data_IF_288640575716
#
_entry.id   IF_288640575716
#
_cell.length_a   1.000
_cell.length_b   1.000
_cell.length_c   1.000
_cell.angle_alpha   90.00
_cell.angle_beta   90.00
_cell.angle_gamma   90.00
#
_symmetry.space_group_name_H-M   'P 1'
#
loop_
_entity.id
_entity.type
_entity.pdbx_description
1 polymer ?
#
# COMPACT_ATOMS: atom_id res chain seq x y z
N UNK A 1 18.78 -2.12 -4.14
CA UNK A 1 17.31 -3.24 -4.50
C UNK A 1 17.95 -4.44 -5.05
N UNK A 2 17.69 -5.87 -4.67
CA UNK A 2 17.92 -6.44 -5.26
C UNK A 2 17.31 -7.41 -5.99
N UNK A 3 18.21 -8.62 -6.80
CA UNK A 3 17.55 -8.67 -8.32
C UNK A 3 18.08 -10.30 -8.35
N UNK A 4 17.55 -11.09 -8.58
CA UNK A 4 18.01 -12.74 -9.58
C UNK A 4 18.24 -12.19 -10.54
N UNK A 5 19.21 -13.69 -11.39
CA UNK A 5 19.37 -13.95 -12.63
C UNK A 5 17.94 -12.91 -14.12
N UNK A 6 17.00 -13.38 -13.40
CA UNK A 6 15.62 -13.15 -14.26
C UNK A 6 15.31 -11.57 -13.90
N UNK A 7 16.07 -10.91 -13.32
CA UNK A 7 15.27 -9.49 -13.23
C UNK A 7 14.09 -9.50 -12.16
N UNK A 8 13.99 -10.34 -11.32
CA UNK A 8 13.11 -10.43 -10.56
C UNK A 8 13.40 -9.40 -9.41
N UNK A 9 12.38 -8.55 -8.83
CA UNK A 9 12.90 -7.60 -7.61
C UNK A 9 12.70 -8.32 -6.31
N UNK A 10 13.65 -8.35 -5.32
CA UNK A 10 13.39 -8.41 -4.09
C UNK A 10 13.71 -7.23 -3.20
N UNK A 11 13.09 -7.38 -1.95
CA UNK A 11 13.01 -6.40 -0.99
C UNK A 11 13.90 -6.79 -0.37
N UNK A 12 14.34 -6.62 1.19
CA UNK A 12 14.97 -6.56 2.46
C UNK A 12 15.47 -7.63 2.90
N UNK A 13 16.26 -8.59 1.57
CA UNK A 13 16.43 -10.05 2.51
C UNK A 13 17.42 -10.37 3.51
N UNK A 14 18.01 -9.31 4.35
CA UNK A 14 18.32 -9.00 5.62
C UNK A 14 16.84 -8.90 6.56
N UNK A 15 16.09 -8.40 6.16
CA UNK A 15 14.71 -9.17 6.85
C UNK A 15 13.72 -10.36 6.51
N UNK A 16 14.12 -11.33 5.71
CA UNK A 16 13.52 -11.50 5.39
C UNK A 16 13.08 -12.78 6.41
N UNK A 17 11.69 -13.36 6.66
CA UNK A 17 11.37 -14.63 7.94
C UNK A 17 11.52 -13.65 8.54
N UNK A 18 11.84 -12.19 8.95
CA UNK A 18 11.84 -11.53 10.52
C UNK A 18 11.16 -10.26 10.64
N UNK A 19 10.77 -9.79 12.48
CA UNK A 19 10.13 -8.93 12.18
C UNK A 19 11.18 -7.31 12.23
N UNK A 20 10.79 -6.50 11.94
CA UNK A 20 10.98 -4.77 11.86
C UNK A 20 11.48 -4.37 13.55
N UNK A 21 12.60 -4.27 13.71
CA UNK A 21 12.84 -3.98 15.25
C UNK A 21 12.36 -3.16 15.66
N UNK A 22 11.86 -1.87 14.91
CA UNK A 22 11.09 -0.91 15.56
C UNK A 22 9.15 -0.93 15.04
N UNK A 23 9.12 -1.21 14.12
CA UNK A 23 7.55 -1.07 14.23
C UNK A 23 6.95 -2.49 14.17
N UNK A 24 7.66 -3.79 14.18
CA UNK A 24 7.23 -5.61 14.51
C UNK A 24 6.79 -5.99 13.30
N UNK A 25 6.15 -4.69 12.42
CA UNK A 25 5.76 -5.61 10.74
C UNK A 25 6.98 -6.90 10.33
N UNK A 26 6.41 -7.90 9.84
CA UNK A 26 6.95 -9.02 9.41
C UNK A 26 7.27 -9.06 8.22
N UNK A 27 8.46 -9.85 8.00
CA UNK A 27 8.62 -9.74 6.27
C UNK A 27 8.85 -10.69 5.77
N UNK A 28 8.20 -11.14 4.95
CA UNK A 28 8.13 -12.53 3.86
C UNK A 28 9.49 -13.11 3.55
N UNK A 29 9.35 -13.91 2.98
CA UNK A 29 11.04 -14.66 2.27
C UNK A 29 11.34 -13.83 1.38
N UNK A 30 10.78 -12.95 0.48
CA UNK A 30 11.19 -12.20 -0.30
C UNK A 30 11.76 -10.85 0.58
N UNK A 31 11.68 -10.71 1.62
CA UNK A 31 12.17 -9.30 2.30
C UNK A 31 10.88 -8.02 1.66
N UNK A 32 10.09 -8.54 1.72
CA UNK A 32 8.81 -7.54 1.81
C UNK A 32 7.77 -7.37 2.85
N UNK A 33 7.71 -5.95 3.48
CA UNK A 33 6.70 -6.14 5.12
C UNK A 33 5.16 -6.60 4.55
N UNK A 34 4.84 -7.11 5.37
CA UNK A 34 3.35 -7.40 5.54
C UNK A 34 3.10 -6.37 6.43
N UNK A 35 2.27 -5.60 6.18
CA UNK A 35 1.16 -4.51 6.18
C UNK A 35 -0.29 -5.02 7.07
N UNK A 36 -0.51 -4.94 7.79
CA UNK A 36 -2.01 -4.60 8.66
C UNK A 36 -2.58 -3.71 7.21
N UNK A 37 -3.35 -4.33 6.74
CA UNK A 37 -4.27 -3.41 5.73
C UNK A 37 -5.78 -3.26 6.08
N UNK A 38 -5.92 -1.76 5.90
CA UNK A 38 -7.26 -1.62 6.56
C UNK A 38 -8.56 -1.57 4.90
N UNK A 39 -7.57 -1.75 4.04
CA UNK A 39 -8.80 -1.53 3.06
C UNK A 39 -8.20 -1.97 1.54
N UNK A 40 -7.86 -2.65 0.77
CA UNK A 40 -7.18 -3.29 -0.34
C UNK A 40 -8.02 -2.79 -1.83
N UNK A 41 -7.06 -2.45 -3.05
CA UNK A 41 -7.71 -2.38 -4.23
C UNK A 41 -7.41 -3.22 -5.40
N UNK A 42 -7.34 -2.69 -6.63
CA UNK A 42 -6.69 -3.69 -7.77
C UNK A 42 -6.55 -2.48 -8.52
N UNK A 43 -5.36 -1.71 -8.98
CA UNK A 43 -5.25 -0.94 -10.33
C UNK A 43 -5.80 -1.89 -11.36
N UNK A 44 -6.14 -0.67 -12.44
CA UNK A 44 -6.23 -1.78 -13.49
C UNK A 44 -4.73 -1.02 -14.49
N UNK A 45 -4.26 -2.25 -15.06
CA UNK A 45 -2.75 -2.37 -15.90
C UNK A 45 -2.65 -1.16 -16.41
N UNK A 46 -3.84 -0.72 -17.60
CA UNK A 46 -3.26 0.61 -17.92
C UNK A 46 -3.15 1.59 -16.84
N UNK A 47 -3.41 1.49 -15.49
CA UNK A 47 -2.47 2.62 -14.61
C UNK A 47 -1.54 2.27 -14.33
N UNK A 48 -1.17 1.79 -14.32
CA UNK A 48 0.42 1.04 -13.53
C UNK A 48 1.58 2.25 -13.57
N UNK A 49 1.42 2.95 -14.78
CA UNK A 49 3.13 3.79 -14.50
C UNK A 49 2.24 5.26 -14.68
N UNK A 50 0.70 5.42 -14.02
CA UNK A 50 0.59 6.78 -13.90
C UNK A 50 1.09 7.12 -12.39
N UNK A 51 0.64 8.30 -12.21
CA UNK A 51 1.83 8.67 -11.17
C UNK A 51 0.81 8.29 -9.96
N UNK A 52 1.75 8.66 -8.66
CA UNK A 52 1.16 8.41 -6.95
C UNK A 52 -0.19 8.92 -6.73
N UNK A 53 -0.19 10.71 -7.15
CA UNK A 53 -1.30 11.07 -6.46
C UNK A 53 -2.74 10.45 -7.68
N UNK A 54 -2.42 10.20 -9.23
CA UNK A 54 -3.49 9.24 -9.56
C UNK A 54 -3.80 7.81 -9.01
N UNK A 55 -2.53 7.36 -8.51
CA UNK A 55 -3.05 5.74 -7.93
C UNK A 55 -3.55 6.01 -6.48
N UNK A 56 -3.48 6.95 -5.38
CA UNK A 56 -4.25 7.28 -4.61
C UNK A 56 -5.41 7.94 -4.66
N UNK A 57 -5.72 8.53 -5.63
CA UNK A 57 -7.59 9.47 -5.81
C UNK A 57 -8.44 8.24 -5.96
N UNK A 58 -7.65 7.09 -6.73
CA UNK A 58 -8.52 6.05 -7.58
C UNK A 58 -8.52 5.12 -6.31
N UNK A 59 -7.66 4.99 -5.84
CA UNK A 59 -7.63 3.73 -4.21
C UNK A 59 -8.64 4.46 -3.24
N UNK A 60 -8.25 5.99 -2.72
CA UNK A 60 -9.60 6.30 -1.75
C UNK A 60 -10.92 6.57 -2.35
N UNK A 61 -11.12 6.70 -3.51
CA UNK A 61 -12.65 6.49 -4.17
C UNK A 61 -13.00 4.93 -4.19
N UNK A 62 -12.49 4.32 -4.37
CA UNK A 62 -12.20 3.02 -4.43
C UNK A 62 -13.12 2.31 -3.10
N UNK A 63 -12.44 2.56 -1.98
CA UNK A 63 -12.75 2.50 -1.01
C UNK A 63 -13.51 3.05 -0.39
N UNK A 64 -13.99 4.13 -0.22
CA UNK A 64 -15.17 5.08 -0.11
C UNK A 64 -16.36 4.17 -0.56
N UNK A 65 -16.30 3.50 -1.95
CA UNK A 65 -17.68 2.41 -2.29
C UNK A 65 -17.40 1.61 -1.94
N UNK A 66 -16.65 0.80 -1.08
CA UNK A 66 -16.27 -0.34 -0.72
C UNK A 66 -17.02 -0.01 1.02
N UNK A 67 -16.82 1.16 1.64
CA UNK A 67 -17.18 1.59 2.93
C UNK A 67 -18.43 1.85 2.99
N UNK A 68 -18.83 2.40 1.57
CA UNK A 68 -20.93 2.49 1.55
C UNK A 68 -21.40 1.47 1.26
N UNK A 69 -20.74 0.41 0.89
CA UNK A 69 -21.08 -0.73 0.76
C UNK A 69 -21.20 -1.95 2.02
N UNK A 70 -20.18 -1.46 3.33
CA UNK A 70 -20.22 -2.15 4.57
C UNK A 70 -19.82 -1.51 5.57
N UNK A 71 -21.09 -1.97 6.33
CA UNK A 71 -20.98 -0.72 7.59
C UNK A 71 -19.87 -1.37 8.85
N UNK A 72 -19.41 -2.71 8.38
CA UNK A 72 -18.40 -3.04 9.54
C UNK A 72 -16.99 -2.44 9.18
N UNK A 73 -17.14 -2.64 7.57
CA UNK A 73 -15.61 -1.71 6.86
C UNK A 73 -16.12 0.04 7.46
N UNK A 74 -16.66 0.71 7.15
CA UNK A 74 -17.67 1.91 7.87
C UNK A 74 -16.96 2.05 9.59
N UNK A 75 -17.20 1.23 10.08
CA UNK A 75 -17.08 1.53 11.42
C UNK A 75 -15.28 1.65 11.82
N UNK A 76 -14.50 1.31 11.21
CA UNK A 76 -13.04 1.72 10.74
C UNK A 76 -12.60 2.94 10.80
N UNK A 77 -13.25 3.80 9.90
CA UNK A 77 -13.03 5.24 10.17
C UNK A 77 -13.97 6.22 10.09
N UNK A 78 -13.87 7.41 10.91
CA UNK A 78 -14.25 8.61 11.13
C UNK A 78 -15.21 9.32 10.29
N UNK A 79 -16.13 10.06 10.03
CA UNK A 79 -17.13 10.75 8.95
C UNK A 79 -16.07 11.75 8.12
N UNK A 80 -15.05 11.97 9.00
CA UNK A 80 -14.60 13.58 8.18
C UNK A 80 -13.61 12.83 6.89
N UNK A 81 -13.18 11.03 7.58
CA UNK A 81 -12.00 10.41 6.84
C UNK A 81 -12.60 9.77 5.52
N UNK A 82 -13.65 9.72 5.70
CA UNK A 82 -15.02 9.01 5.03
C UNK A 82 -14.94 10.27 3.57
N UNK A 83 -15.43 11.69 4.01
CA UNK A 83 -15.35 12.40 3.01
C UNK A 83 -14.26 12.79 2.45
N UNK A 84 -12.93 12.63 3.06
CA UNK A 84 -11.86 12.59 2.13
C UNK A 84 -11.30 11.33 1.23
N UNK A 85 -11.95 10.43 1.85
CA UNK A 85 -11.89 8.98 0.22
C UNK A 85 -12.41 9.74 -0.91
N UNK A 86 -13.66 9.64 -0.55
CA UNK A 86 -14.65 10.53 -1.41
C UNK A 86 -14.37 11.44 -2.53
N UNK A 87 -13.58 12.29 -1.76
CA UNK A 87 -12.66 13.04 -2.68
C UNK A 87 -11.39 12.71 -3.20
N UNK A 88 -11.31 11.51 -3.26
CA UNK A 88 -10.13 11.01 -3.68
C UNK A 88 -8.77 11.31 -2.83
N UNK A 89 -8.56 11.87 -1.68
CA UNK A 89 -7.67 11.80 -0.65
C UNK A 89 -7.33 11.37 0.24
N UNK A 90 -6.27 10.97 0.96
CA UNK A 90 -6.20 10.13 1.90
C UNK A 90 -5.73 10.78 3.27
N UNK A 91 -6.50 10.26 4.50
CA UNK A 91 -6.77 10.87 5.94
C UNK A 91 -4.97 11.00 6.33
N UNK A 92 -4.53 12.03 6.84
CA UNK A 92 -3.32 12.26 7.75
C UNK A 92 -3.23 10.90 8.59
N UNK A 93 -3.62 9.91 9.01
CA UNK A 93 -3.12 8.73 9.56
C UNK A 93 -2.88 7.63 8.82
N UNK A 94 -3.37 7.43 7.35
CA UNK A 94 -3.11 6.55 6.64
C UNK A 94 -1.80 7.26 5.06
N UNK A 95 -1.93 5.95 4.54
CA UNK A 95 -1.11 5.99 3.55
C UNK A 95 -1.62 5.33 2.33
N UNK A 96 -1.58 5.17 1.13
CA UNK A 96 -1.57 4.01 0.31
C UNK A 96 -0.35 3.40 0.11
N UNK A 97 -0.17 2.39 0.40
CA UNK A 97 1.07 1.49 0.09
C UNK A 97 0.83 0.51 -1.40
N UNK A 98 1.81 0.65 -2.10
CA UNK A 98 2.14 -0.35 -3.37
C UNK A 98 2.80 -1.39 -3.29
N UNK A 99 1.88 -2.40 -3.26
CA UNK A 99 2.54 -3.70 -2.65
C UNK A 99 3.16 -4.27 -4.26
N UNK A 100 4.31 -5.52 -3.81
CA UNK A 100 5.05 -5.86 -4.71
C UNK A 100 4.18 -6.70 -5.72
N UNK A 101 3.00 -7.23 -5.55
CA UNK A 101 2.22 -7.77 -6.62
C UNK A 101 1.72 -6.90 -7.53
N UNK A 102 2.06 -6.79 -8.74
CA UNK A 102 1.57 -5.61 -9.24
C UNK A 102 0.09 -5.24 -9.28
N UNK A 103 0.03 -3.84 -9.25
CA UNK A 103 -1.78 -3.29 -8.89
C UNK A 103 -2.30 -3.07 -7.70
N UNK A 104 -1.75 -4.00 -6.88
CA UNK A 104 -2.34 -3.88 -5.25
C UNK A 104 -2.25 -3.27 -4.82
N UNK A 105 -2.97 -2.31 -4.43
CA UNK A 105 -2.85 -1.21 -3.39
C UNK A 105 -3.49 -1.51 -2.05
N UNK A 106 -2.47 -0.77 -1.02
CA UNK A 106 -3.23 -1.22 0.39
C UNK A 106 -3.15 0.08 1.60
N UNK A 107 -4.55 0.24 1.95
CA UNK A 107 -4.27 0.93 3.03
C UNK A 107 -3.86 1.06 4.56
N UNK A 108 -2.26 1.48 5.32
CA UNK A 108 -1.70 1.44 6.06
C UNK A 108 -1.83 2.34 6.79
N UNK A 109 -1.21 2.27 7.72
CA UNK A 109 -0.73 3.34 8.96
C UNK A 109 0.85 3.94 8.26
N UNK A 110 0.54 4.93 8.21
CA UNK A 110 1.60 6.09 7.61
C UNK A 110 2.64 5.85 8.41
N UNK A 111 2.48 5.96 9.59
CA UNK A 111 3.56 6.21 10.82
C UNK A 111 4.36 4.44 10.65
N UNK A 112 3.80 3.65 10.45
CA UNK A 112 4.22 2.34 10.26
C UNK A 112 5.25 2.03 9.05
N UNK A 113 4.32 2.73 8.30
CA UNK A 113 4.75 2.43 6.78
C UNK A 113 6.38 3.26 6.59
N UNK A 114 6.13 4.40 6.96
CA UNK A 114 7.02 5.05 7.07
C UNK A 114 8.32 4.86 7.80
N UNK A 115 8.57 4.29 9.02
CA UNK A 115 9.17 3.24 9.72
C UNK A 115 9.58 2.27 9.64
N UNK A 116 9.12 1.75 8.61
CA UNK A 116 9.40 0.24 8.90
C UNK A 116 10.44 0.23 7.29
N UNK A 117 10.38 1.34 6.46
CA UNK A 117 11.25 1.57 5.39
C UNK A 117 11.20 0.16 4.28
N UNK A 118 11.46 0.80 3.11
CA UNK A 118 11.05 -0.92 2.07
C UNK A 118 11.40 0.06 1.16
N UNK A 119 11.44 -1.29 -0.24
CA UNK A 119 10.58 -1.26 -1.73
C UNK A 119 9.55 -1.24 -1.87
N UNK A 120 8.64 -0.48 -2.51
CA UNK A 120 7.00 -0.64 -2.43
C UNK A 120 7.13 -1.18 -4.02
N UNK A 121 6.17 -1.54 -4.66
CA UNK A 121 5.42 -1.89 -5.93
C UNK A 121 5.58 -0.59 -6.94
N UNK A 122 5.33 0.60 -6.19
CA UNK A 122 5.95 1.37 -7.21
C UNK A 122 6.60 1.88 -8.17
N UNK A 123 7.89 0.97 -7.46
CA UNK A 123 9.70 1.12 -7.83
C UNK A 123 9.47 -0.39 -8.85
N UNK A 124 8.41 -1.05 -8.32
CA UNK A 124 8.84 -2.26 -9.25
C UNK A 124 8.06 -2.66 -10.31
N UNK A 125 6.92 -2.18 -10.66
CA UNK A 125 6.20 -2.45 -11.41
C UNK A 125 5.32 -1.12 -11.78
N UNK A 126 5.22 0.33 -11.20
CA UNK A 126 4.78 1.45 -11.13
C UNK A 126 5.90 1.84 -12.45
N UNK A 127 5.56 3.00 -12.41
CA UNK A 127 6.19 4.33 -13.41
C UNK A 127 7.84 4.32 -12.74
N UNK A 128 7.60 4.40 -11.52
CA UNK A 128 9.60 4.63 -10.76
C UNK A 128 9.54 5.48 -10.42
N UNK A 129 10.39 6.07 -9.35
CA UNK A 129 11.57 7.45 -9.18
C UNK A 129 11.78 8.26 -10.05
#
# INVERSE_FOLDING_TARGET
>A
VSKDSDGKIFGRLELANKSHSKTGIKFDQEGFPIFDSFGDMYLEPEDYLKSRGTHFDRASKDLYQQIMANDELARKFTQEEIELFKNGSVPKRFTWHHHQNPGLMQLVDRRIHRQTGHIGGYSIWGKGN
#
